data_IF_191056551218
#
_entry.id   IF_191056551218
#
_cell.length_a   1.000
_cell.length_b   1.000
_cell.length_c   1.000
_cell.angle_alpha   90.00
_cell.angle_beta   90.00
_cell.angle_gamma   90.00
#
_symmetry.space_group_name_H-M   'P 1'
#
loop_
_entity.id
_entity.type
_entity.pdbx_description
1 polymer ?
#
# COMPACT_ATOMS: atom_id res chain seq x y z
N UNK A 1 -24.70 36.13 -17.83
CA UNK A 1 -25.79 34.92 -16.69
C UNK A 1 -24.74 33.88 -17.27
N UNK A 2 -23.96 33.18 -16.04
CA UNK A 2 -23.24 32.17 -16.23
C UNK A 2 -24.25 30.80 -15.84
N UNK A 3 -24.59 29.91 -16.86
CA UNK A 3 -25.03 28.93 -15.70
C UNK A 3 -23.94 28.39 -14.70
N UNK A 4 -24.60 27.59 -13.54
CA UNK A 4 -24.24 27.26 -12.86
C UNK A 4 -23.06 25.92 -13.34
N UNK A 5 -21.91 25.75 -12.84
CA UNK A 5 -21.29 24.90 -13.56
C UNK A 5 -21.91 23.39 -12.96
N UNK A 6 -22.08 22.35 -13.87
CA UNK A 6 -22.63 21.21 -13.77
C UNK A 6 -21.43 20.50 -12.87
N UNK A 7 -21.57 20.21 -11.80
CA UNK A 7 -20.60 19.54 -10.69
C UNK A 7 -20.75 18.13 -11.10
N UNK A 8 -19.86 17.33 -11.87
CA UNK A 8 -20.25 16.24 -12.08
C UNK A 8 -20.97 15.83 -10.59
N UNK A 9 -22.36 14.61 -10.87
CA UNK A 9 -22.36 14.53 -8.70
C UNK A 9 -21.39 13.49 -8.63
N UNK A 10 -21.03 13.29 -7.27
CA UNK A 10 -20.12 12.93 -6.62
C UNK A 10 -20.09 10.86 -7.29
N UNK A 11 -18.87 10.94 -7.31
CA UNK A 11 -18.89 9.34 -8.01
C UNK A 11 -18.90 8.74 -6.34
N UNK A 12 -19.86 8.00 -6.02
CA UNK A 12 -20.16 8.05 -4.57
C UNK A 12 -19.27 7.86 -3.89
N UNK A 13 -19.08 8.04 -2.66
CA UNK A 13 -18.50 7.85 -1.68
C UNK A 13 -18.77 6.43 -1.05
N UNK A 14 -19.95 5.64 -1.86
CA UNK A 14 -20.21 4.35 -1.95
C UNK A 14 -18.95 3.79 -2.10
N UNK A 15 -18.16 2.91 -1.41
CA UNK A 15 -17.22 2.16 -2.25
C UNK A 15 -15.94 1.99 -0.83
N UNK A 16 -15.40 3.43 -0.56
CA UNK A 16 -14.09 3.66 -0.19
C UNK A 16 -14.03 2.36 1.26
N UNK A 17 -12.86 2.15 1.49
CA UNK A 17 -12.72 1.92 3.26
C UNK A 17 -12.66 2.71 3.99
N UNK A 18 -13.86 2.96 5.15
CA UNK A 18 -13.44 3.71 6.26
C UNK A 18 -12.16 4.36 6.62
N UNK A 19 -11.02 3.76 6.46
CA UNK A 19 -10.05 3.89 6.81
C UNK A 19 -9.53 4.88 5.91
N UNK A 20 -9.88 5.39 4.75
CA UNK A 20 -9.27 6.42 3.89
C UNK A 20 -10.36 7.33 3.58
N UNK A 21 -11.45 7.38 4.06
CA UNK A 21 -12.28 8.83 4.82
C UNK A 21 -11.70 8.88 5.83
N UNK A 22 -11.11 8.46 7.03
CA UNK A 22 -10.50 8.87 8.46
C UNK A 22 -8.93 9.77 7.84
N UNK A 23 -8.49 9.45 6.51
CA UNK A 23 -6.85 9.72 6.47
C UNK A 23 -7.35 11.19 5.12
N UNK A 24 -8.47 10.69 4.67
CA UNK A 24 -8.78 12.07 3.62
C UNK A 24 -9.38 13.27 4.65
N UNK A 25 -10.18 12.79 5.91
CA UNK A 25 -10.27 14.27 6.87
C UNK A 25 -9.31 15.17 7.30
N UNK A 26 -8.23 13.48 7.82
CA UNK A 26 -6.57 14.44 8.31
C UNK A 26 -6.15 14.65 6.87
N UNK A 27 -5.87 14.67 5.98
CA UNK A 27 -5.14 15.32 5.16
C UNK A 27 -6.16 16.88 4.99
N UNK A 28 -7.38 16.84 4.98
CA UNK A 28 -8.05 17.95 4.76
C UNK A 28 -7.43 18.99 5.61
N UNK A 29 -6.93 18.93 6.73
CA UNK A 29 -6.41 19.56 7.77
C UNK A 29 -5.16 20.44 7.25
N UNK A 30 -5.07 19.60 6.36
CA UNK A 30 -2.85 20.04 5.67
C UNK A 30 -3.76 20.62 4.51
N UNK A 31 -4.52 20.23 3.77
CA UNK A 31 -4.23 20.09 2.49
C UNK A 31 -5.60 21.17 1.88
N UNK A 32 -7.13 21.11 2.88
CA UNK A 32 -7.87 21.85 2.51
C UNK A 32 -9.14 20.69 2.65
N UNK A 33 -10.38 20.94 2.30
CA UNK A 33 -11.30 19.68 2.20
C UNK A 33 -11.17 18.92 1.02
N UNK A 34 -11.01 18.39 1.20
CA UNK A 34 -10.66 17.13 -0.17
C UNK A 34 -11.05 15.45 -0.19
N UNK A 35 -12.32 14.76 -0.90
CA UNK A 35 -12.90 13.94 -0.61
C UNK A 35 -11.56 13.20 -1.50
N UNK A 36 -12.14 11.25 -1.17
CA UNK A 36 -11.37 10.59 -1.49
C UNK A 36 -11.40 10.59 -3.21
N UNK A 37 -10.28 10.10 -4.06
CA UNK A 37 -10.64 9.97 -4.98
C UNK A 37 -10.15 8.74 -5.60
N UNK A 38 -8.98 7.84 -4.73
CA UNK A 38 -8.57 7.04 -4.90
C UNK A 38 -8.00 6.07 -3.53
N UNK A 39 -8.34 5.05 -3.44
CA UNK A 39 -7.79 4.73 -2.14
C UNK A 39 -7.14 3.16 -2.43
N UNK A 40 -6.13 2.47 -1.69
CA UNK A 40 -5.67 1.04 -2.19
C UNK A 40 -4.68 1.39 -0.97
N UNK A 41 -4.53 -0.07 -0.16
CA UNK A 41 -5.87 -1.10 -0.83
C UNK A 41 -7.29 -0.68 -0.36
N UNK A 42 -8.23 -1.76 -1.29
CA UNK A 42 -9.62 -1.28 -0.95
C UNK A 42 -10.27 -1.90 -0.10
N UNK A 43 -9.80 -3.43 0.58
CA UNK A 43 -10.07 -4.10 2.07
C UNK A 43 -8.61 -4.44 2.49
N UNK A 44 -8.49 -4.31 3.63
CA UNK A 44 -7.62 -4.80 4.69
C UNK A 44 -7.85 -5.72 5.20
N UNK A 45 -9.51 -6.35 5.18
CA UNK A 45 -9.55 -7.47 5.94
C UNK A 45 -8.56 -8.64 5.48
N UNK A 46 -8.56 -9.12 3.89
CA UNK A 46 -7.67 -9.96 3.47
C UNK A 46 -6.38 -10.11 4.58
N UNK A 47 -5.97 -9.04 5.20
CA UNK A 47 -4.77 -9.87 6.05
C UNK A 47 -4.99 -10.18 7.17
N UNK A 48 -6.43 -9.86 7.96
CA UNK A 48 -6.44 -10.16 9.16
C UNK A 48 -6.32 -11.85 9.18
N UNK A 49 -6.84 -12.84 8.51
CA UNK A 49 -6.97 -13.93 7.96
C UNK A 49 -5.84 -14.24 8.13
N UNK A 50 -4.92 -14.31 7.67
CA UNK A 50 -3.45 -14.93 7.57
C UNK A 50 -2.36 -14.39 8.98
N UNK A 51 -3.23 -13.05 9.50
CA UNK A 51 -2.02 -13.39 10.87
C UNK A 51 -2.91 -14.14 12.07
N UNK A 52 -4.19 -13.99 11.38
CA UNK A 52 -4.48 -15.30 13.28
C UNK A 52 -4.20 -16.43 12.77
N UNK A 53 -3.95 -16.65 11.62
CA UNK A 53 -3.98 -18.48 11.26
C UNK A 53 -2.08 -18.48 11.27
N UNK A 54 -1.57 -17.52 11.35
CA UNK A 54 0.11 -17.25 11.87
C UNK A 54 0.15 -17.63 13.64
N UNK A 55 -0.56 -16.75 14.14
CA UNK A 55 -0.75 -16.72 15.72
C UNK A 55 -1.33 -18.23 16.59
N UNK A 56 -1.92 -18.73 15.54
CA UNK A 56 -2.14 -20.18 16.12
C UNK A 56 -0.87 -21.06 15.07
N UNK A 57 -0.44 -21.07 14.41
CA UNK A 57 0.53 -22.00 13.75
C UNK A 57 1.84 -21.58 14.80
N UNK A 58 2.12 -20.33 15.51
CA UNK A 58 3.12 -20.17 16.07
C UNK A 58 2.89 -20.18 17.37
N UNK A 59 1.48 -20.44 18.15
CA UNK A 59 1.72 -21.30 19.74
C UNK A 59 1.54 -22.51 19.61
N UNK A 60 1.40 -23.50 18.51
CA UNK A 60 1.37 -24.24 18.19
C UNK A 60 3.36 -25.44 18.35
N UNK A 61 3.78 -24.31 16.79
CA UNK A 61 5.06 -24.67 17.20
C UNK A 61 6.38 -24.23 18.45
N UNK A 62 5.73 -23.06 19.15
CA UNK A 62 6.39 -23.13 20.26
C UNK A 62 6.81 -23.93 21.27
N UNK A 63 5.66 -24.83 20.96
CA UNK A 63 5.53 -26.38 22.02
C UNK A 63 6.91 -26.89 22.30
N UNK A 64 7.48 -26.97 20.97
CA UNK A 64 8.55 -27.82 20.62
C UNK A 64 9.84 -27.44 21.14
N UNK A 65 10.36 -26.26 20.80
CA UNK A 65 11.52 -25.98 21.49
C UNK A 65 11.52 -26.12 23.17
N UNK A 66 10.58 -25.43 23.71
CA UNK A 66 10.11 -25.05 25.59
C UNK A 66 9.91 -26.75 25.66
N UNK A 67 9.32 -27.64 24.98
CA UNK A 67 9.33 -29.09 25.30
C UNK A 67 10.80 -29.74 25.70
N UNK A 68 11.84 -29.61 24.27
CA UNK A 68 13.44 -29.87 24.61
C UNK A 68 14.12 -29.08 25.75
N UNK A 69 13.85 -27.56 26.03
CA UNK A 69 14.47 -27.21 26.77
C UNK A 69 13.96 -27.56 28.52
N UNK A 70 12.46 -27.65 28.58
CA UNK A 70 12.41 -28.39 29.74
C UNK A 70 12.87 -30.42 29.94
N UNK A 71 12.71 -30.69 28.92
CA UNK A 71 13.43 -32.38 29.29
C UNK A 71 14.67 -32.03 29.31
N UNK A 72 15.44 -31.81 28.81
CA UNK A 72 16.77 -31.60 28.28
C UNK A 72 17.36 -30.96 29.97
N UNK A 73 16.81 -30.13 30.75
CA UNK A 73 17.11 -29.52 31.97
C UNK A 73 16.75 -30.34 33.16
N UNK A 74 15.74 -31.31 32.55
CA UNK A 74 15.65 -32.10 34.20
C UNK A 74 16.56 -33.68 33.47
N UNK A 75 16.60 -33.61 32.49
CA UNK A 75 17.54 -34.72 32.17
C UNK A 75 18.88 -34.72 32.43
N UNK A 76 19.31 -33.39 32.72
CA UNK A 76 20.76 -33.07 32.33
C UNK A 76 21.30 -33.13 31.15
N UNK A 77 20.64 -33.57 30.17
CA UNK A 77 21.39 -33.27 28.44
C UNK A 77 21.65 -31.84 27.81
N UNK A 78 22.74 -31.63 28.08
CA UNK A 78 23.24 -30.62 27.65
C UNK A 78 23.16 -30.11 26.34
N UNK A 79 22.94 -31.28 25.62
CA UNK A 79 22.99 -31.17 23.61
C UNK A 79 21.29 -30.81 23.37
N UNK A 80 20.84 -31.01 24.28
CA UNK A 80 18.89 -30.89 24.40
C UNK A 80 18.74 -29.65 24.60
N UNK A 81 19.17 -29.09 25.36
CA UNK A 81 19.19 -27.62 25.69
C UNK A 81 19.48 -27.18 24.70
N UNK A 82 20.55 -27.01 24.28
CA UNK A 82 21.39 -26.14 22.99
C UNK A 82 20.22 -26.18 21.58
N UNK A 83 19.95 -27.24 21.52
CA UNK A 83 19.24 -27.45 20.28
C UNK A 83 17.75 -26.69 20.39
N UNK A 84 16.86 -27.12 21.60
CA UNK A 84 16.44 -26.03 22.21
C UNK A 84 16.39 -24.60 21.96
N UNK A 85 17.52 -24.01 22.55
CA UNK A 85 17.77 -22.77 22.33
C UNK A 85 17.93 -22.29 20.64
N UNK A 86 18.44 -22.98 19.88
CA UNK A 86 18.80 -22.71 18.41
C UNK A 86 17.71 -23.18 17.52
N UNK A 87 16.10 -23.74 18.11
CA UNK A 87 15.11 -23.92 17.49
C UNK A 87 14.09 -22.45 18.10
N UNK A 88 14.68 -21.70 19.32
CA UNK A 88 13.72 -20.90 19.98
C UNK A 88 14.19 -19.69 19.01
N UNK A 89 16.14 -19.50 18.88
CA UNK A 89 16.43 -18.21 18.76
C UNK A 89 15.91 -18.04 16.80
N UNK A 90 15.58 -19.39 16.40
CA UNK A 90 15.50 -19.55 14.63
C UNK A 90 13.86 -19.38 14.51
N UNK A 91 13.08 -19.82 15.34
CA UNK A 91 11.27 -19.05 15.75
C UNK A 91 11.13 -17.91 15.80
N UNK A 92 12.02 -17.18 16.84
CA UNK A 92 12.03 -15.71 16.84
C UNK A 92 12.35 -15.35 15.85
N UNK A 93 13.40 -15.15 15.42
CA UNK A 93 13.27 -14.62 14.02
C UNK A 93 12.43 -15.00 12.56
N UNK A 94 12.15 -16.20 12.27
CA UNK A 94 10.74 -16.27 11.75
C UNK A 94 9.96 -15.58 12.14
N UNK A 95 9.43 -15.69 13.20
CA UNK A 95 8.23 -14.77 13.78
C UNK A 95 8.74 -13.07 13.28
N UNK A 96 9.52 -12.95 14.10
CA UNK A 96 9.78 -11.30 13.58
C UNK A 96 9.47 -10.87 11.88
N UNK A 97 10.53 -11.95 11.07
CA UNK A 97 10.95 -11.88 9.82
C UNK A 97 9.72 -11.68 9.10
N UNK A 98 7.94 -12.47 9.79
CA UNK A 98 6.86 -12.81 8.49
C UNK A 98 6.34 -11.48 9.64
N UNK A 99 6.23 -10.76 10.85
CA UNK A 99 5.70 -9.59 11.62
C UNK A 99 6.23 -8.55 10.69
N UNK A 100 6.82 -8.43 10.30
CA UNK A 100 7.40 -7.21 9.22
C UNK A 100 6.94 -7.24 7.78
N UNK A 101 7.09 -8.21 7.64
CA UNK A 101 6.31 -8.50 5.62
C UNK A 101 4.64 -8.38 6.28
N UNK A 102 4.16 -8.57 7.10
CA UNK A 102 2.71 -8.71 7.63
C UNK A 102 2.52 -6.71 8.00
N UNK A 103 3.39 -6.39 8.45
CA UNK A 103 3.54 -4.81 8.90
C UNK A 103 3.16 -3.90 7.58
N UNK A 104 4.56 -4.47 7.00
CA UNK A 104 4.37 -3.92 5.38
C UNK A 104 3.59 -3.94 4.80
N UNK A 105 2.91 -4.92 4.60
CA UNK A 105 1.74 -5.42 3.93
C UNK A 105 0.75 -4.38 4.44
N UNK A 106 0.61 -4.56 5.68
CA UNK A 106 -0.54 -3.72 5.52
C UNK A 106 -0.77 -2.07 5.64
N UNK A 107 0.60 -1.64 5.72
CA UNK A 107 0.98 0.04 5.93
C UNK A 107 0.95 0.59 4.74
N UNK A 108 1.58 -0.17 4.30
CA UNK A 108 1.55 -0.11 2.74
C UNK A 108 0.50 0.40 1.96
N UNK A 109 -0.01 1.67 1.68
CA UNK A 109 -1.01 2.39 0.76
C UNK A 109 -0.85 3.84 0.32
N UNK A 110 -1.95 4.17 -0.85
CA UNK A 110 -1.79 5.15 -1.67
C UNK A 110 -3.30 6.30 -1.20
N UNK A 111 -3.27 7.06 -1.62
CA UNK A 111 -4.46 7.49 -1.33
C UNK A 111 -4.43 8.89 -1.86
N UNK A 112 -5.32 9.05 -3.24
CA UNK A 112 -5.27 10.78 -3.99
C UNK A 112 -6.27 11.55 -3.18
N UNK A 113 -6.02 12.91 -3.41
CA UNK A 113 -7.37 13.62 -3.05
C UNK A 113 -7.24 14.65 -3.80
N UNK A 114 -8.28 15.57 -3.94
CA UNK A 114 -7.85 16.86 -4.84
C UNK A 114 -6.97 17.80 -4.33
N UNK A 115 -6.06 18.09 -3.56
CA UNK A 115 -4.74 18.20 -2.66
C UNK A 115 -3.62 17.60 -3.48
N UNK A 116 -3.07 16.10 -3.46
CA UNK A 116 -2.24 15.79 -3.88
C UNK A 116 -2.73 14.20 -3.71
N UNK A 117 -1.71 13.69 -3.63
CA UNK A 117 -1.40 12.60 -3.20
C UNK A 117 -0.62 11.83 -2.19
N UNK A 118 -1.06 11.27 -1.12
CA UNK A 118 -0.06 10.46 0.15
C UNK A 118 -0.17 8.99 -0.04
N UNK A 119 1.11 9.03 0.13
CA UNK A 119 2.11 7.54 -0.44
C UNK A 119 2.54 6.67 1.02
N UNK A 120 2.32 5.96 1.66
CA UNK A 120 2.66 5.53 2.82
C UNK A 120 3.20 4.14 2.23
N UNK A 121 5.17 3.77 2.94
CA UNK A 121 5.75 2.57 2.27
C UNK A 121 6.41 2.36 3.73
N UNK A 122 6.30 1.14 4.34
CA UNK A 122 7.47 0.27 5.26
C UNK A 122 9.03 0.85 4.79
N UNK A 123 9.66 0.96 6.22
CA UNK A 123 9.51 1.17 7.23
C UNK A 123 9.03 2.22 7.98
N UNK A 124 9.01 3.45 7.95
CA UNK A 124 8.51 4.62 8.34
C UNK A 124 8.25 5.66 7.18
N UNK A 125 7.99 5.48 6.00
CA UNK A 125 8.32 6.79 4.99
C UNK A 125 6.78 6.74 4.41
N UNK A 126 6.44 8.28 5.33
CA UNK A 126 5.02 8.81 4.77
C UNK A 126 5.00 9.86 3.74
N UNK A 127 5.05 9.49 2.55
CA UNK A 127 5.45 10.69 1.64
C UNK A 127 4.01 11.32 0.94
N UNK A 128 3.81 13.00 0.81
CA UNK A 128 3.03 13.63 0.04
C UNK A 128 3.47 14.80 -0.86
N UNK A 129 3.06 14.31 -1.89
CA UNK A 129 3.17 14.82 -2.90
C UNK A 129 2.02 15.93 -3.43
N UNK A 130 1.87 17.09 -3.48
CA UNK A 130 0.96 17.59 -3.86
C UNK A 130 1.08 17.62 -5.67
N UNK A 131 -0.12 17.92 -6.35
CA UNK A 131 -0.45 17.92 -7.85
C UNK A 131 0.81 18.77 -8.44
N UNK A 132 0.82 20.18 -7.80
CA UNK A 132 1.76 21.00 -8.37
C UNK A 132 3.13 20.65 -8.47
N UNK A 133 3.31 19.52 -7.63
CA UNK A 133 4.83 18.95 -7.41
C UNK A 133 4.92 18.01 -8.23
N UNK A 134 3.99 17.50 -8.98
CA UNK A 134 4.09 16.19 -9.70
C UNK A 134 4.11 16.28 -11.30
N UNK A 135 5.05 15.97 -11.83
CA UNK A 135 5.23 16.16 -13.30
C UNK A 135 4.26 15.67 -14.24
N UNK A 136 4.51 13.89 -13.76
CA UNK A 136 3.91 13.11 -14.49
C UNK A 136 3.63 11.79 -13.52
N UNK A 137 2.78 10.78 -13.63
CA UNK A 137 2.84 9.38 -13.38
C UNK A 137 3.27 8.48 -14.12
N UNK A 138 4.00 7.57 -13.80
CA UNK A 138 4.67 6.46 -15.20
C UNK A 138 3.77 5.30 -14.07
N UNK A 139 4.11 4.60 -15.35
CA UNK A 139 4.16 2.69 -14.78
C UNK A 139 5.95 2.04 -14.74
N UNK A 140 6.21 1.74 -13.87
CA UNK A 140 7.24 1.07 -14.33
C UNK A 140 7.24 -0.19 -14.95
N UNK A 141 8.14 0.20 -16.00
CA UNK A 141 8.13 -1.36 -16.82
C UNK A 141 8.75 -2.40 -16.69
N UNK A 142 10.18 -2.29 -15.87
CA UNK A 142 11.51 -3.39 -15.77
C UNK A 142 11.74 -3.70 -14.35
N UNK A 143 12.10 -4.56 -14.36
CA UNK A 143 13.22 -5.10 -12.33
C UNK A 143 11.40 -5.52 -12.09
N UNK A 144 11.77 -5.80 -10.15
CA UNK A 144 11.37 -6.58 -9.18
C UNK A 144 9.83 -5.61 -8.81
N UNK A 145 9.59 -4.24 -9.21
CA UNK A 145 8.28 -3.57 -9.11
C UNK A 145 7.65 -3.30 -10.95
N UNK A 146 7.64 -4.18 -11.58
CA UNK A 146 7.01 -4.31 -13.00
C UNK A 146 5.76 -3.77 -12.49
N UNK A 147 4.97 -3.15 -13.51
CA UNK A 147 3.42 -2.43 -13.17
C UNK A 147 3.38 -1.17 -12.10
N UNK A 148 4.54 -0.83 -10.63
CA UNK A 148 3.91 0.08 -10.01
C UNK A 148 4.32 1.25 -10.68
N UNK A 149 3.08 1.94 -10.17
CA UNK A 149 3.19 3.70 -10.43
C UNK A 149 4.44 4.56 -9.92
N UNK A 150 4.57 4.96 -10.50
CA UNK A 150 6.30 5.68 -10.30
C UNK A 150 5.39 7.26 -10.48
N UNK A 151 5.74 8.33 -9.01
CA UNK A 151 5.29 9.77 -9.27
C UNK A 151 6.83 10.57 -9.57
N UNK A 152 6.78 10.78 -10.63
CA UNK A 152 7.94 11.78 -11.17
C UNK A 152 7.61 13.06 -10.71
N UNK A 153 8.44 13.67 -9.84
CA UNK A 153 8.57 14.93 -9.20
C UNK A 153 8.88 16.06 -10.76
N UNK A 154 8.35 17.24 -10.63
CA UNK A 154 9.29 18.50 -11.26
C UNK A 154 10.30 18.62 -10.67
N UNK A 155 10.90 18.35 -9.55
CA UNK A 155 12.56 18.36 -9.76
C UNK A 155 13.27 16.91 -10.13
N UNK A 156 12.61 16.03 -10.80
CA UNK A 156 12.77 15.21 -11.69
C UNK A 156 13.25 13.58 -10.43
N UNK A 157 12.71 13.62 -9.10
CA UNK A 157 13.24 13.10 -8.11
C UNK A 157 11.75 11.62 -8.38
N UNK A 158 12.19 10.09 -8.39
CA UNK A 158 11.44 9.36 -8.30
C UNK A 158 10.81 8.30 -7.39
N UNK A 159 9.43 8.49 -7.17
CA UNK A 159 8.79 7.46 -5.94
C UNK A 159 8.10 6.81 -6.61
N UNK A 160 8.71 5.67 -6.81
CA UNK A 160 8.03 4.44 -6.44
C UNK A 160 6.69 3.87 -5.49
N UNK A 161 5.59 3.90 -6.13
CA UNK A 161 4.48 3.57 -4.92
C UNK A 161 4.17 2.20 -4.95
N UNK A 162 5.05 1.51 -3.90
CA UNK A 162 4.94 -0.36 -3.66
C UNK A 162 3.27 -1.06 -3.84
N UNK A 163 2.93 0.08 -3.36
CA UNK A 163 1.61 -0.45 -2.75
C UNK A 163 0.74 -0.94 -4.27
N UNK A 164 0.99 -0.54 -5.41
CA UNK A 164 0.11 -0.39 -6.22
C UNK A 164 0.74 -1.44 -7.63
N UNK A 165 1.90 -2.01 -6.74
CA UNK A 165 2.69 -3.29 -7.91
C UNK A 165 1.70 -4.76 -8.45
N UNK A 166 2.04 -5.67 -8.84
CA UNK A 166 1.19 -6.48 -9.32
C UNK A 166 0.90 -7.78 -8.82
N UNK A 167 1.80 -7.68 -7.60
CA UNK A 167 2.14 -8.69 -5.99
C UNK A 167 1.03 -8.62 -5.18
N UNK A 168 0.57 -6.85 -5.29
CA UNK A 168 -0.06 -6.43 -4.02
C UNK A 168 -1.45 -6.71 -4.73
N UNK A 169 -1.83 -6.21 -6.07
CA UNK A 169 -3.09 -6.02 -7.00
C UNK A 169 -3.74 -7.36 -6.28
N UNK A 170 -3.22 -8.87 -6.03
CA UNK A 170 -4.29 -9.85 -5.99
C UNK A 170 -5.01 -9.47 -5.10
N UNK A 171 -4.12 -9.15 -3.53
CA UNK A 171 -4.97 -8.93 -2.63
C UNK A 171 -6.19 -7.98 -2.56
N UNK A 172 -6.44 -7.23 -3.70
CA UNK A 172 -7.71 -6.36 -4.21
C UNK A 172 -8.37 -6.27 -5.42
N UNK A 173 -8.54 -8.04 -5.73
CA UNK A 173 -9.40 -8.84 -6.37
C UNK A 173 -8.74 -7.93 -8.00
N UNK A 174 -7.79 -7.64 -7.75
CA UNK A 174 -7.38 -7.47 -9.81
C UNK A 174 -6.70 -8.51 -9.52
N UNK A 175 -7.04 -9.30 -11.31
CA UNK A 175 -6.48 -10.68 -12.35
C UNK A 175 -5.95 -9.71 -12.90
N UNK A 176 -4.43 -11.20 -13.09
CA UNK A 176 -3.00 -10.57 -13.25
C UNK A 176 -3.37 -9.88 -14.92
N UNK A 177 -4.18 -10.22 -15.45
CA UNK A 177 -4.45 -10.23 -16.97
C UNK A 177 -5.07 -8.82 -16.95
N UNK A 178 -5.40 -7.60 -16.18
CA UNK A 178 -6.11 -6.57 -16.11
C UNK A 178 -4.77 -6.02 -16.07
N UNK A 179 -3.26 -5.99 -15.97
CA UNK A 179 -2.15 -5.27 -15.90
C UNK A 179 -1.81 -5.12 -17.30
N UNK A 180 -2.44 -5.62 -18.71
CA UNK A 180 -1.62 -4.90 -19.59
C UNK A 180 -2.24 -3.92 -20.15
N UNK A 181 -1.61 -3.34 -21.24
CA UNK A 181 -2.60 -2.65 -22.18
C UNK A 181 -2.12 -2.87 -23.35
N UNK A 182 -3.16 -2.56 -24.04
CA UNK A 182 -3.10 -2.41 -26.42
C UNK A 182 -1.82 -2.61 -26.33
N UNK A 183 -0.80 -1.40 -25.87
CA UNK A 183 0.56 -1.40 -26.48
C UNK A 183 1.51 -2.46 -25.68
N UNK A 184 0.57 -3.51 -24.90
CA UNK A 184 1.65 -4.53 -24.29
C UNK A 184 2.91 -3.93 -22.89
N UNK A 185 2.49 -2.63 -22.59
CA UNK A 185 3.13 -2.74 -21.51
C UNK A 185 2.26 -2.84 -19.93
N UNK A 186 2.75 -3.20 -19.05
CA UNK A 186 2.47 -3.39 -17.75
C UNK A 186 1.99 -2.34 -16.95
N UNK A 187 0.54 -2.05 -16.86
CA UNK A 187 0.52 -1.02 -15.63
C UNK A 187 -1.12 -1.65 -14.73
N UNK A 188 -0.61 -1.51 -13.25
CA UNK A 188 -1.94 -1.93 -12.37
C UNK A 188 -3.25 -0.99 -12.84
N UNK A 189 -4.24 -1.58 -12.93
CA UNK A 189 -5.57 -0.21 -12.95
C UNK A 189 -5.42 0.65 -11.98
N UNK A 190 -4.96 0.57 -10.39
CA UNK A 190 -4.96 1.53 -9.76
C UNK A 190 -3.91 2.29 -10.22
N UNK A 191 -2.53 2.34 -11.32
CA UNK A 191 -1.61 3.30 -12.12
C UNK A 191 -2.40 4.05 -12.86
N UNK A 192 -3.02 3.21 -13.99
CA UNK A 192 -4.14 4.04 -14.70
C UNK A 192 -5.27 4.66 -14.57
N UNK A 193 -5.43 4.85 -13.39
CA UNK A 193 -6.33 6.28 -12.69
C UNK A 193 -5.93 6.52 -11.67
N UNK A 194 -4.45 6.39 -11.71
CA UNK A 194 -3.76 8.02 -11.55
C UNK A 194 -3.36 8.75 -12.46
N UNK A 195 -3.12 7.84 -13.12
CA UNK A 195 -2.91 8.85 -14.50
C UNK A 195 -3.72 9.60 -15.09
N UNK A 196 -4.80 9.01 -14.98
CA UNK A 196 -6.09 9.52 -15.74
C UNK A 196 -6.65 11.35 -14.34
N UNK A 197 -6.36 10.91 -13.40
CA UNK A 197 -6.69 11.91 -12.09
C UNK A 197 -5.51 13.04 -12.35
N UNK A 198 -4.41 12.66 -12.55
CA UNK A 198 -3.51 13.64 -13.15
C UNK A 198 -3.47 14.25 -14.16
N UNK A 199 -4.06 13.69 -15.03
CA UNK A 199 -4.16 14.51 -16.47
C UNK A 199 -5.42 15.50 -16.41
N UNK A 200 -6.53 14.55 -15.56
CA UNK A 200 -7.82 15.75 -15.24
C UNK A 200 -7.12 17.09 -14.58
N UNK A 201 -6.62 16.98 -13.38
CA UNK A 201 -5.71 18.16 -12.57
C UNK A 201 -4.81 18.67 -13.27
N UNK A 202 -4.44 18.23 -14.55
CA UNK A 202 -3.52 19.40 -16.01
C UNK A 202 -4.62 20.16 -16.09
N UNK A 203 -5.66 19.75 -16.84
CA UNK A 203 -6.43 19.96 -17.81
C UNK A 203 -7.22 21.48 -16.72
N UNK A 204 -7.09 20.76 -15.40
CA UNK A 204 -8.25 21.90 -14.65
C UNK A 204 -7.32 22.93 -14.30
N UNK A 205 -6.24 22.88 -14.31
CA UNK A 205 -5.22 23.83 -14.38
C UNK A 205 -5.16 24.80 -15.60
N UNK A 206 -5.09 24.19 -16.75
CA UNK A 206 -4.96 24.98 -17.50
C UNK A 206 -6.24 26.07 -18.08
N UNK A 207 -7.51 25.33 -17.45
CA UNK A 207 -9.00 26.54 -17.45
C UNK A 207 -8.80 27.59 -16.34
N UNK A 208 -7.96 27.39 -15.44
CA UNK A 208 -8.14 28.23 -14.45
C UNK A 208 -7.17 29.06 -14.80
N UNK A 209 -5.98 29.03 -15.85
CA UNK A 209 -5.14 30.08 -15.77
C UNK A 209 -5.60 31.11 -17.25
N UNK A 210 -6.47 30.21 -18.10
CA UNK A 210 -7.18 31.07 -19.23
C UNK A 210 -8.03 32.30 -18.88
N UNK A 211 -8.99 31.92 -17.52
CA UNK A 211 -9.66 32.93 -16.57
C UNK A 211 -9.29 34.00 -16.40
N UNK A 212 -9.71 35.02 -16.68
CA UNK A 212 -8.89 36.80 -16.65
C UNK A 212 -9.50 36.88 -14.79
#
# INVERSE_FOLDING_TARGET
MSTPGHTPPPQGDAGWPGWAHKRAAKLAEVWGPGRVLLAYPRTRALFVLPFVMLGVMWSTALSAPLLLLFSGQFSGQRTAVVVGIGLLIFFVLMCTAVTLLAIDSWRTSILATPGGIEVRQFPFRTRRVRWDELHRVEAQQTGYRTGASVLVLTTGERIVCKATDVRRAFYNGHRIRTFKSSAGQFFSPTTAELISLHREWMRNVGDRKSRP
#
